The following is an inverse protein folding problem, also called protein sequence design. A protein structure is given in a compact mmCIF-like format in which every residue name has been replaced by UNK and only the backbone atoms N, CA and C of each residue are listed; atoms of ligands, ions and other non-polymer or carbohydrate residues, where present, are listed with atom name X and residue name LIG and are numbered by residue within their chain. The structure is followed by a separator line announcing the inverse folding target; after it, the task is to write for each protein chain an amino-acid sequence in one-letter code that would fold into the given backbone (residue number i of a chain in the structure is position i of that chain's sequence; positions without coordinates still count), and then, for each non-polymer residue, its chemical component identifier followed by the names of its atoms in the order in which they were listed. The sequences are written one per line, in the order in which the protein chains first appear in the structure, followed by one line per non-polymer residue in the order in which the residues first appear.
data_IF_384218315692
#
_entry.id   IF_384218315692
#
_cell.length_a   1.000
_cell.length_b   1.000
_cell.length_c   1.000
_cell.angle_alpha   90.00
_cell.angle_beta   90.00
_cell.angle_gamma   90.00
#
_symmetry.space_group_name_H-M   'P 1'
#
loop_
_entity.id
_entity.type
_entity.pdbx_description
1 polymer ?
#
# COMPACT_ATOMS: atom_id res chain seq x y z
N UNK A 1 11.44 -0.27 5.80
CA UNK A 1 10.45 1.19 5.60
C UNK A 1 10.42 0.74 3.52
N UNK A 2 9.52 1.83 3.11
CA UNK A 2 9.16 2.31 1.87
C UNK A 2 8.94 3.34 1.21
N UNK A 3 9.46 3.69 -0.09
CA UNK A 3 9.37 4.75 -0.77
C UNK A 3 9.06 5.06 -2.23
N UNK A 4 9.25 5.77 -2.81
CA UNK A 4 8.82 5.58 -4.33
C UNK A 4 10.28 6.23 -4.70
N UNK A 5 10.77 5.47 -5.98
CA UNK A 5 12.02 5.65 -6.90
C UNK A 5 11.59 6.11 -7.79
N UNK A 6 10.36 6.94 -8.32
CA UNK A 6 9.69 7.65 -9.53
C UNK A 6 10.57 7.17 -10.61
N UNK A 7 11.48 7.13 -11.18
CA UNK A 7 12.49 7.52 -12.48
C UNK A 7 12.55 6.14 -12.72
N UNK A 8 12.77 5.46 -11.24
CA UNK A 8 12.86 3.69 -11.73
C UNK A 8 11.81 3.15 -11.36
N UNK A 9 10.50 3.57 -11.67
CA UNK A 9 9.67 2.61 -11.65
C UNK A 9 8.66 2.56 -12.45
N UNK A 10 9.79 3.29 -14.29
CA UNK A 10 9.15 3.10 -14.95
C UNK A 10 9.30 2.12 -16.61
N UNK A 11 10.08 0.82 -15.86
CA UNK A 11 10.20 -0.39 -16.53
C UNK A 11 10.28 -1.17 -15.58
N UNK A 12 10.22 -2.51 -15.73
CA UNK A 12 10.40 -3.72 -14.83
C UNK A 12 11.73 -3.82 -14.35
N UNK A 13 12.69 -3.52 -15.34
CA UNK A 13 14.09 -3.59 -15.07
C UNK A 13 14.81 -2.89 -13.78
N UNK A 14 14.09 -1.54 -14.24
CA UNK A 14 15.09 -0.43 -13.46
C UNK A 14 14.30 -0.73 -11.87
N UNK A 15 12.69 -0.78 -11.85
CA UNK A 15 11.90 -0.98 -10.56
C UNK A 15 12.34 -2.23 -9.73
N UNK A 16 12.83 -3.39 -10.49
CA UNK A 16 13.13 -4.58 -9.72
C UNK A 16 15.23 -4.02 -9.31
N UNK A 17 15.63 -3.55 -9.89
CA UNK A 17 17.02 -2.93 -9.98
C UNK A 17 17.01 -2.33 -8.44
N UNK A 18 16.10 -1.29 -8.68
CA UNK A 18 15.78 0.31 -7.61
C UNK A 18 15.56 -0.82 -6.22
N UNK A 19 14.64 -1.85 -5.90
CA UNK A 19 13.95 -2.18 -5.18
C UNK A 19 14.86 -3.10 -4.39
N UNK A 20 15.48 -4.27 -5.12
CA UNK A 20 16.55 -4.79 -4.90
C UNK A 20 17.48 -4.17 -4.03
N UNK A 21 18.17 -3.15 -4.81
CA UNK A 21 19.05 -2.25 -4.22
C UNK A 21 19.20 -1.26 -3.27
N UNK A 22 17.56 -1.01 -2.63
CA UNK A 22 17.15 -0.64 -1.49
C UNK A 22 17.06 -1.68 -0.47
N UNK A 23 16.78 -2.76 -0.62
CA UNK A 23 16.88 -4.20 0.06
C UNK A 23 18.31 -3.88 0.98
N UNK A 24 18.81 -4.71 -0.49
CA UNK A 24 20.56 -4.82 -0.23
C UNK A 24 21.17 -3.82 0.65
N UNK A 25 21.16 -2.58 0.76
CA UNK A 25 21.25 -1.51 1.36
C UNK A 25 20.96 -1.35 2.74
N UNK A 26 19.55 -1.68 3.31
CA UNK A 26 19.47 -1.62 4.56
C UNK A 26 18.95 -3.01 5.34
N UNK A 27 18.74 -3.83 4.80
CA UNK A 27 17.97 -4.88 5.15
C UNK A 27 17.14 -5.58 5.99
N UNK A 28 16.10 -4.72 5.16
CA UNK A 28 14.74 -4.74 5.60
C UNK A 28 14.01 -6.12 5.74
N UNK A 29 13.39 -6.17 7.03
CA UNK A 29 12.52 -7.91 7.51
C UNK A 29 11.62 -8.26 6.38
N UNK A 30 11.08 -7.29 5.30
CA UNK A 30 10.23 -7.64 4.55
C UNK A 30 10.44 -6.60 3.30
N UNK A 31 10.26 -6.91 2.16
CA UNK A 31 9.71 -5.79 0.73
C UNK A 31 8.97 -5.40 0.62
N UNK A 32 8.83 -4.59 0.76
CA UNK A 32 6.59 -3.69 0.09
C UNK A 32 6.99 -3.06 -1.21
N UNK A 33 6.82 -4.14 -2.47
CA UNK A 33 6.87 -3.36 -3.74
C UNK A 33 6.06 -1.93 -4.17
N UNK A 34 7.07 -0.83 -4.27
CA UNK A 34 6.55 0.38 -4.76
C UNK A 34 6.67 0.59 -5.91
N UNK A 35 5.37 0.57 -6.73
CA UNK A 35 5.38 0.30 -8.52
C UNK A 35 4.62 1.80 -8.24
N UNK A 36 4.66 2.60 -9.70
CA UNK A 36 4.71 3.88 -10.13
C UNK A 36 3.03 3.68 -9.25
N UNK A 37 2.46 5.23 -9.60
CA UNK A 37 1.55 5.35 -8.75
C UNK A 37 0.39 4.94 -9.39
N UNK A 38 0.38 5.27 -10.71
CA UNK A 38 -0.58 5.13 -11.59
C UNK A 38 -1.06 3.58 -12.88
N UNK A 39 0.03 2.73 -12.05
CA UNK A 39 0.19 1.14 -12.67
C UNK A 39 -1.34 0.37 -13.06
N UNK A 40 -1.79 1.04 -12.24
CA UNK A 40 -3.15 0.20 -11.75
C UNK A 40 -4.44 0.48 -12.70
N UNK A 41 -4.40 1.57 -13.34
CA UNK A 41 -5.40 2.57 -14.42
C UNK A 41 -5.37 2.54 -15.51
N UNK A 42 -3.58 2.39 -16.28
CA UNK A 42 -2.91 2.68 -17.55
C UNK A 42 -3.31 2.02 -18.38
N UNK A 43 -3.51 0.71 -17.85
CA UNK A 43 -4.61 -0.46 -19.42
C UNK A 43 -6.05 -0.16 -19.32
N UNK A 44 -6.58 0.82 -18.81
CA UNK A 44 -7.56 1.12 -19.07
C UNK A 44 -8.09 2.33 -19.23
N UNK A 45 -6.81 3.24 -19.66
CA UNK A 45 -6.41 4.29 -20.75
C UNK A 45 -6.03 5.55 -20.00
N UNK A 46 -6.10 5.22 -18.65
CA UNK A 46 -5.89 6.68 -17.79
C UNK A 46 -4.14 7.28 -18.48
N UNK A 47 -4.00 8.31 -18.79
CA UNK A 47 -2.40 9.24 -19.03
C UNK A 47 -2.02 9.48 -18.03
N UNK A 48 -0.92 9.46 -18.19
CA UNK A 48 -0.06 10.47 -17.04
C UNK A 48 1.30 11.22 -17.82
N UNK A 49 1.58 12.17 -17.26
CA UNK A 49 2.82 13.14 -17.74
C UNK A 49 3.65 12.74 -16.06
N UNK A 50 5.00 12.15 -16.26
CA UNK A 50 6.22 11.91 -15.61
C UNK A 50 7.30 12.69 -15.60
N UNK A 51 7.68 13.40 -14.92
CA UNK A 51 8.76 14.64 -15.40
C UNK A 51 10.00 13.54 -14.44
N UNK A 52 9.85 12.15 -14.11
CA UNK A 52 10.87 11.56 -13.26
C UNK A 52 11.42 11.75 -11.73
N UNK A 53 10.89 13.12 -11.32
CA UNK A 53 11.50 13.15 -9.59
C UNK A 53 9.59 12.95 -9.05
N UNK A 54 8.67 12.80 -9.48
CA UNK A 54 7.74 12.88 -8.28
C UNK A 54 6.62 11.89 -9.35
N UNK A 55 5.26 11.74 -8.56
CA UNK A 55 4.62 10.90 -8.85
C UNK A 55 3.90 11.34 -9.93
N UNK A 56 3.45 10.31 -11.13
CA UNK A 56 2.61 10.62 -12.42
C UNK A 56 1.31 11.27 -12.00
N UNK A 57 1.76 12.68 -12.87
CA UNK A 57 0.23 13.37 -13.01
C UNK A 57 -0.62 13.02 -13.91
N UNK A 58 -1.72 12.61 -13.50
CA UNK A 58 -3.04 12.11 -14.64
C UNK A 58 -3.19 13.32 -15.45
N UNK A 59 -3.36 13.36 -16.58
CA UNK A 59 -3.61 14.03 -18.12
C UNK A 59 -5.20 13.77 -18.35
N UNK A 60 -5.06 12.55 -18.70
CA UNK A 60 -6.35 12.08 -19.32
C UNK A 60 -6.97 10.44 -18.76
N UNK A 61 -8.13 10.87 -18.60
CA UNK A 61 -8.76 10.05 -17.69
C UNK A 61 -10.00 9.28 -18.52
N UNK A 62 -10.40 7.83 -18.61
CA UNK A 62 -11.67 7.33 -19.64
C UNK A 62 -13.07 7.48 -18.96
N UNK A 63 -12.96 7.84 -18.16
CA UNK A 63 -14.42 7.84 -17.51
C UNK A 63 -14.41 9.40 -17.40
N UNK A 64 -15.92 10.13 -18.13
CA UNK A 64 -16.71 11.56 -18.43
C UNK A 64 -17.57 11.44 -17.96
N UNK A 65 -18.16 10.54 -18.45
CA UNK A 65 -20.01 10.60 -17.72
C UNK A 65 -20.23 9.15 -17.40
N UNK A 66 -21.55 9.33 -16.59
CA UNK A 66 -21.76 7.41 -15.99
C UNK A 66 -21.66 6.51 -17.28
N UNK A 67 -22.14 6.40 -18.60
CA UNK A 67 -21.69 5.91 -19.37
C UNK A 67 -20.79 4.92 -19.49
N UNK A 68 -19.34 5.44 -19.15
CA UNK A 68 -17.93 5.09 -19.30
C UNK A 68 -17.34 4.07 -18.33
N UNK A 69 -18.79 3.86 -17.51
CA UNK A 69 -18.19 2.67 -16.65
C UNK A 69 -18.53 1.13 -17.17
N UNK A 70 -19.82 1.51 -18.27
CA UNK A 70 -20.07 0.11 -18.48
C UNK A 70 -19.06 -0.22 -19.64
N UNK A 71 -18.31 0.64 -20.04
CA UNK A 71 -17.20 0.43 -21.09
C UNK A 71 -16.09 -0.77 -20.54
N UNK A 72 -15.65 -0.25 -19.23
CA UNK A 72 -14.62 -0.85 -18.74
C UNK A 72 -14.54 -2.67 -18.82
N UNK A 73 -13.71 -3.31 -19.54
CA UNK A 73 -13.76 -4.37 -19.10
C UNK A 73 -12.43 -5.36 -18.56
N UNK A 74 -12.63 -6.38 -17.97
CA UNK A 74 -11.46 -7.53 -17.20
C UNK A 74 -10.52 -7.33 -18.46
N UNK A 75 -9.49 -6.73 -17.82
CA UNK A 75 -7.95 -6.67 -18.42
C UNK A 75 -7.08 -8.75 -18.29
N UNK A 76 -6.71 -8.41 -19.50
CA UNK A 76 -5.97 -9.81 -19.18
C UNK A 76 -4.07 -9.17 -18.83
N UNK A 77 -4.37 -9.54 -17.82
CA UNK A 77 -3.02 -9.15 -17.07
C UNK A 77 -1.69 -10.14 -17.61
N UNK A 78 -1.56 -10.90 -18.24
CA UNK A 78 -0.62 -10.91 -19.18
C UNK A 78 -0.12 -9.80 -20.03
N UNK A 79 -0.43 -8.61 -20.13
CA UNK A 79 -0.37 -7.95 -21.27
C UNK A 79 -0.12 -6.49 -20.69
N UNK A 80 0.15 -5.28 -21.12
CA UNK A 80 0.15 -3.89 -21.29
C UNK A 80 1.35 -3.91 -19.64
N UNK A 81 0.49 -3.12 -18.98
CA UNK A 81 1.12 -2.28 -17.28
C UNK A 81 1.50 -3.42 -16.50
N UNK A 82 0.23 -4.62 -16.45
CA UNK A 82 -0.07 -5.40 -15.79
C UNK A 82 1.33 -6.43 -15.93
N UNK A 83 1.52 -6.57 -17.05
CA UNK A 83 2.58 -7.52 -17.59
C UNK A 83 3.78 -7.07 -16.86
N UNK A 84 4.10 -6.03 -17.42
CA UNK A 84 5.36 -5.11 -17.01
C UNK A 84 5.86 -5.26 -15.47
N UNK A 85 4.77 -5.18 -14.59
CA UNK A 85 4.72 -5.48 -13.39
C UNK A 85 5.30 -6.50 -12.65
N UNK A 86 4.54 -7.49 -13.36
CA UNK A 86 4.47 -8.95 -13.48
C UNK A 86 6.08 -9.68 -13.36
N UNK A 87 6.80 -8.87 -15.10
CA UNK A 87 8.24 -9.05 -15.06
C UNK A 87 8.78 -8.49 -13.80
N UNK A 88 8.40 -7.38 -12.94
CA UNK A 88 9.34 -6.50 -12.72
C UNK A 88 8.85 -7.72 -10.55
N UNK A 89 8.26 -8.62 -10.46
CA UNK A 89 8.21 -9.12 -9.54
C UNK A 89 9.41 -10.80 -9.99
N UNK A 90 8.86 -11.14 -11.53
CA UNK A 90 10.07 -12.39 -11.47
C UNK A 90 11.64 -12.24 -11.12
N UNK A 91 11.65 -10.67 -11.42
CA UNK A 91 13.27 -10.40 -11.31
C UNK A 91 13.78 -10.17 -10.05
N UNK A 92 12.93 -9.74 -9.28
CA UNK A 92 12.94 -8.92 -7.70
C UNK A 92 13.14 -10.94 -7.09
N UNK A 93 12.04 -11.93 -7.22
CA UNK A 93 11.71 -13.09 -7.10
C UNK A 93 13.63 -13.68 -7.14
N UNK A 94 13.73 -13.42 -8.28
CA UNK A 94 15.20 -14.20 -8.90
C UNK A 94 16.34 -12.96 -7.84
N UNK A 95 15.73 -11.99 -7.54
CA UNK A 95 17.21 -11.02 -7.34
C UNK A 95 17.14 -11.92 -5.08
N UNK A 96 15.90 -12.15 -5.05
CA UNK A 96 15.91 -12.14 -3.57
C UNK A 96 16.03 -13.68 -3.40
N UNK A 97 16.23 -14.83 -4.07
CA UNK A 97 16.34 -16.16 -4.45
C UNK A 97 16.11 -16.78 -2.99
N UNK A 98 14.82 -16.44 -2.52
CA UNK A 98 13.87 -16.65 -1.49
C UNK A 98 14.16 -16.33 0.27
N UNK A 99 14.95 -15.50 0.28
CA UNK A 99 15.78 -15.65 1.13
C UNK A 99 15.28 -14.29 2.28
N UNK A 100 14.39 -13.56 1.47
CA UNK A 100 13.05 -12.68 2.20
C UNK A 100 11.57 -12.38 1.46
N UNK A 101 11.07 -12.32 2.26
CA UNK A 101 9.23 -12.39 1.70
C UNK A 101 9.42 -11.10 1.37
N UNK A 102 8.61 -11.02 0.24
CA UNK A 102 7.83 -9.77 -0.26
C UNK A 102 6.21 -9.43 -0.71
N UNK A 103 5.95 -8.47 -0.78
CA UNK A 103 4.70 -8.43 -0.75
C UNK A 103 4.36 -7.04 -2.21
N UNK A 104 2.91 -7.35 -2.85
CA UNK A 104 3.13 -6.28 -4.19
C UNK A 104 1.98 -5.36 -3.58
N UNK A 105 2.09 -4.45 -3.41
CA UNK A 105 0.92 -3.01 -3.41
C UNK A 105 0.57 -3.33 -4.18
N UNK A 106 -1.40 -3.23 -3.81
CA UNK A 106 -2.54 -3.57 -4.58
C UNK A 106 -3.30 -2.45 -4.46
N UNK A 107 -3.91 -1.46 -4.93
CA UNK A 107 -5.09 -0.88 -4.42
C UNK A 107 -6.59 -1.48 -4.49
N UNK A 108 -6.93 -0.86 -3.12
CA UNK A 108 -8.74 -1.38 -3.70
C UNK A 108 -9.40 -1.45 -4.63
N UNK A 109 -10.52 -1.80 -4.98
CA UNK A 109 -11.24 -1.83 -6.11
C UNK A 109 -11.94 -0.14 -6.56
N UNK A 110 -12.58 0.21 -5.11
CA UNK A 110 -13.09 1.50 -4.86
C UNK A 110 -11.60 2.87 -5.04
N UNK A 111 -10.62 2.35 -4.61
CA UNK A 111 -9.53 3.47 -4.86
C UNK A 111 -8.95 3.45 -6.36
N UNK A 112 -8.65 2.42 -7.17
CA UNK A 112 -8.92 1.83 -8.44
C UNK A 112 -10.09 2.46 -9.78
N UNK A 113 -11.07 2.99 -8.74
CA UNK A 113 -12.30 3.02 -9.70
C UNK A 113 -12.26 4.41 -9.66
N UNK A 114 -11.74 5.62 -8.47
CA UNK A 114 -11.55 6.81 -8.44
C UNK A 114 -10.52 7.40 -9.01
N UNK A 115 -9.40 6.59 -9.25
CA UNK A 115 -8.41 7.11 -10.42
C UNK A 115 -8.95 7.01 -12.01
N UNK A 116 -9.77 6.45 -11.98
CA UNK A 116 -10.50 6.38 -13.44
C UNK A 116 -11.06 7.85 -13.81
N UNK A 117 -11.89 8.42 -12.78
CA UNK A 117 -12.73 9.46 -13.50
C UNK A 117 -11.57 10.96 -13.38
N UNK A 118 -10.13 10.66 -12.50
CA UNK A 118 -9.18 11.78 -12.48
C UNK A 118 -9.81 13.11 -11.07
N UNK A 119 -10.77 12.82 -10.94
CA UNK A 119 -11.74 14.08 -10.46
C UNK A 119 -12.31 13.49 -8.80
N UNK A 120 -11.83 13.55 -7.74
CA UNK A 120 -13.08 12.76 -6.56
C UNK A 120 -14.43 13.42 -6.58
N UNK A 121 -14.21 14.64 -6.99
CA UNK A 121 -16.46 15.26 -7.24
C UNK A 121 -16.68 14.34 -7.96
N UNK A 122 -16.17 14.07 -9.06
CA UNK A 122 -17.27 13.32 -10.28
C UNK A 122 -17.21 12.21 -9.74
N UNK A 123 -16.59 11.60 -9.23
CA UNK A 123 -16.17 10.23 -8.72
C UNK A 123 -17.78 9.79 -7.74
N UNK A 124 -17.77 10.35 -6.59
CA UNK A 124 -18.70 10.68 -5.37
C UNK A 124 -19.70 10.98 -6.15
N UNK A 125 -20.24 12.05 -6.70
CA UNK A 125 -21.14 12.35 -7.91
C UNK A 125 -21.83 10.59 -8.49
N UNK A 126 -21.36 10.13 -9.47
CA UNK A 126 -21.37 8.96 -9.84
C UNK A 126 -21.80 7.85 -8.77
N UNK A 127 -20.79 7.88 -7.59
CA UNK A 127 -21.01 6.84 -7.25
C UNK A 127 -22.22 6.99 -5.81
N UNK A 128 -22.71 8.03 -6.29
CA UNK A 128 -24.20 8.26 -5.32
C UNK A 128 -25.61 7.90 -6.18
N UNK A 129 -25.20 9.14 -7.32
CA UNK A 129 -26.33 8.92 -8.33
C UNK A 129 -26.44 7.84 -9.08
N UNK A 130 -25.32 7.18 -9.89
CA UNK A 130 -25.13 6.15 -10.85
C UNK A 130 -24.92 4.79 -10.23
N UNK A 131 -24.69 4.51 -9.26
CA UNK A 131 -24.55 3.46 -8.06
C UNK A 131 -24.23 2.29 -9.43
N UNK A 132 -25.70 1.72 -9.99
CA UNK A 132 -25.49 0.54 -10.85
C UNK A 132 -24.06 0.61 -11.87
N UNK A 133 -24.19 1.50 -12.30
CA UNK A 133 -23.06 1.73 -13.46
C UNK A 133 -21.44 1.48 -12.89
N UNK A 134 -21.32 2.31 -11.38
CA UNK A 134 -20.58 2.32 -10.41
C UNK A 134 -20.08 0.62 -9.87
N UNK A 135 -21.04 0.18 -10.10
CA UNK A 135 -20.91 -1.06 -9.54
C UNK A 135 -20.57 -2.51 -10.43
N UNK A 136 -21.08 -2.28 -11.92
CA UNK A 136 -20.47 -2.50 -12.92
C UNK A 136 -19.08 -2.53 -12.53
N UNK A 137 -18.43 -1.38 -12.54
CA UNK A 137 -17.16 -1.31 -13.08
C UNK A 137 -16.38 -1.80 -12.16
N UNK A 138 -16.82 -1.88 -10.62
CA UNK A 138 -16.31 -2.39 -9.22
C UNK A 138 -15.77 -3.85 -9.12
N UNK A 139 -16.96 -4.48 -10.23
CA UNK A 139 -17.11 -5.67 -10.71
C UNK A 139 -15.98 -6.33 -11.62
N UNK A 140 -15.75 -5.63 -12.34
CA UNK A 140 -14.79 -5.73 -13.56
C UNK A 140 -13.60 -5.06 -12.66
N UNK A 141 -13.44 -4.31 -11.71
CA UNK A 141 -11.89 -3.99 -11.65
C UNK A 141 -11.27 -5.08 -10.16
N UNK A 142 -12.63 -5.81 -9.20
CA UNK A 142 -12.36 -6.79 -8.79
C UNK A 142 -11.40 -7.93 -9.71
N UNK A 143 -12.47 -8.72 -10.10
CA UNK A 143 -11.88 -9.48 -11.45
C UNK A 143 -10.71 -9.53 -11.98
N UNK A 144 -10.49 -8.20 -12.21
CA UNK A 144 -8.89 -8.17 -13.04
C UNK A 144 -7.71 -8.05 -11.83
N UNK A 145 -8.44 -7.90 -10.77
CA UNK A 145 -6.71 -7.24 -9.83
C UNK A 145 -7.19 -8.99 -8.98
N UNK A 146 -8.39 -9.42 -9.03
CA UNK A 146 -8.24 -10.97 -8.58
C UNK A 146 -6.76 -11.55 -9.53
N UNK A 147 -7.22 -11.63 -10.23
CA UNK A 147 -6.38 -12.42 -11.60
C UNK A 147 -4.97 -11.80 -10.89
N UNK A 148 -4.82 -10.34 -11.43
CA UNK A 148 -3.65 -10.00 -11.32
C UNK A 148 -2.69 -10.63 -9.77
N UNK A 149 -3.49 -10.42 -8.73
CA UNK A 149 -3.36 -11.10 -7.32
C UNK A 149 -3.49 -12.46 -7.75
N UNK A 150 -3.92 -13.39 -7.94
CA UNK A 150 -3.14 -14.66 -8.23
C UNK A 150 -2.33 -15.13 -8.84
N UNK A 151 -1.92 -14.22 -10.11
CA UNK A 151 -0.58 -14.05 -11.07
C UNK A 151 0.44 -13.27 -10.11
N UNK A 152 0.75 -12.63 -9.54
CA UNK A 152 1.67 -12.16 -8.43
C UNK A 152 2.26 -13.19 -8.04
N UNK A 153 1.13 -14.14 -6.52
CA UNK A 153 1.75 -15.15 -6.17
C UNK A 153 2.34 -16.22 -6.74
N UNK A 154 1.60 -16.45 -8.11
CA UNK A 154 2.70 -17.77 -9.26
C UNK A 154 4.11 -16.65 -8.94
N UNK A 155 4.78 -15.93 -9.12
CA UNK A 155 5.82 -15.10 -9.13
C UNK A 155 6.80 -15.21 -7.95
N UNK A 156 5.73 -15.95 -7.08
CA UNK A 156 6.78 -15.46 -5.32
C UNK A 156 6.42 -14.74 -4.71
N UNK A 157 5.47 -13.62 -4.71
CA UNK A 157 4.86 -12.72 -3.93
C UNK A 157 4.33 -13.66 -2.82
N UNK A 158 4.39 -12.95 -1.72
CA UNK A 158 4.22 -13.47 -0.60
C UNK A 158 2.73 -13.43 0.32
N UNK A 159 2.86 -11.91 -0.39
CA UNK A 159 1.27 -11.42 -0.01
C UNK A 159 0.88 -10.37 -0.61
N UNK A 160 0.12 -9.24 -0.19
CA UNK A 160 -0.53 -8.34 -0.63
C UNK A 160 -0.20 -7.03 0.28
N UNK A 161 0.71 -5.81 -0.11
CA UNK A 161 0.17 -4.82 0.67
C UNK A 161 -1.00 -4.10 0.14
N UNK A 162 -2.25 -4.13 0.60
CA UNK A 162 -3.15 -3.58 0.34
C UNK A 162 -3.96 -2.11 0.88
N UNK A 163 -3.63 -1.17 -0.15
CA UNK A 163 -4.21 0.17 0.26
C UNK A 163 -5.28 0.46 0.11
N UNK A 164 -5.74 1.24 0.99
CA UNK A 164 -7.32 1.85 0.46
C UNK A 164 -7.16 3.59 0.18
N UNK A 165 -5.99 3.44 0.09
CA UNK A 165 -5.57 4.95 -0.57
C UNK A 165 -6.55 6.19 0.01
N UNK A 166 -7.42 6.83 -0.63
CA UNK A 166 -8.09 8.23 -0.57
C UNK A 166 -9.20 7.89 0.03
N UNK A 167 -9.97 6.56 -0.05
CA UNK A 167 -11.61 6.17 0.33
C UNK A 167 -12.13 5.62 1.35
N UNK A 168 -10.79 5.14 2.48
CA UNK A 168 -11.30 4.73 3.75
C UNK A 168 -11.65 5.46 4.79
N UNK A 169 -11.60 6.96 4.73
CA UNK A 169 -11.80 7.91 5.70
C UNK A 169 -13.06 8.49 5.76
N UNK A 170 -13.76 9.23 7.03
CA UNK A 170 -14.70 10.02 7.09
C UNK A 170 -14.94 11.28 6.48
N UNK A 171 -13.80 11.43 6.00
CA UNK A 171 -13.83 13.35 5.24
C UNK A 171 -14.55 12.97 3.77
N UNK A 172 -14.76 11.60 3.26
CA UNK A 172 -14.90 11.25 1.95
C UNK A 172 -16.60 10.31 2.21
N UNK A 173 -16.47 9.09 2.49
CA UNK A 173 -17.22 8.58 2.72
C UNK A 173 -17.70 8.37 4.08
N UNK A 174 -18.85 8.02 4.54
CA UNK A 174 -20.03 7.45 5.76
C UNK A 174 -19.52 6.42 5.88
N UNK A 175 -19.68 5.89 6.94
CA UNK A 175 -19.37 4.22 7.53
C UNK A 175 -19.95 3.20 6.41
N UNK A 176 -21.79 3.60 5.96
CA UNK A 176 -22.56 2.86 5.69
C UNK A 176 -21.61 2.77 4.12
N UNK A 177 -21.34 4.31 3.47
CA UNK A 177 -21.08 4.01 2.30
C UNK A 177 -20.07 2.75 1.78
N UNK A 178 -18.71 3.22 2.78
CA UNK A 178 -17.87 2.09 2.97
C UNK A 178 -17.99 1.08 2.51
N UNK A 179 -18.74 0.25 3.75
CA UNK A 179 -19.74 -0.69 3.89
C UNK A 179 -20.70 -1.52 2.88
N UNK A 180 -20.87 -0.28 1.84
CA UNK A 180 -21.96 -0.52 0.51
C UNK A 180 -20.78 -0.38 -0.59
N UNK A 181 -20.07 -0.03 -0.77
CA UNK A 181 -19.18 0.17 -2.16
C UNK A 181 -17.76 -0.23 -1.72
N UNK A 182 -17.22 -0.11 -0.64
CA UNK A 182 -15.90 -1.07 -1.03
C UNK A 182 -15.67 -2.24 -0.67
N UNK A 183 -16.23 -2.43 0.81
CA UNK A 183 -15.99 -3.63 1.71
C UNK A 183 -16.46 -4.90 0.97
N UNK A 184 -17.20 -5.32 0.22
CA UNK A 184 -17.74 -6.54 -0.69
C UNK A 184 -16.50 -6.67 -1.47
N UNK A 185 -16.20 -5.74 -1.96
CA UNK A 185 -15.26 -5.72 -3.57
C UNK A 185 -14.04 -6.36 -3.12
N UNK A 186 -13.19 -5.22 -1.29
CA UNK A 186 -12.27 -5.69 -0.86
C UNK A 186 -12.07 -7.23 -0.61
N UNK A 187 -13.24 -7.50 0.36
CA UNK A 187 -13.07 -9.05 0.80
C UNK A 187 -13.33 -10.12 -0.43
N UNK A 188 -14.03 -9.57 -1.61
CA UNK A 188 -14.08 -11.00 -2.46
C UNK A 188 -12.32 -11.23 -2.84
N UNK A 189 -11.75 -9.95 -3.04
CA UNK A 189 -10.50 -9.70 -3.84
C UNK A 189 -9.44 -10.66 -2.77
N UNK A 190 -9.63 -10.32 -1.51
CA UNK A 190 -8.64 -10.90 -0.71
C UNK A 190 -8.90 -12.35 -0.57
N UNK A 191 -9.78 -12.69 -0.68
CA UNK A 191 -10.65 -14.24 -0.80
C UNK A 191 -10.05 -14.92 -1.62
N UNK A 192 -9.51 -14.44 -2.60
CA UNK A 192 -9.23 -15.26 -3.61
C UNK A 192 -7.67 -16.09 -3.62
N UNK A 193 -7.15 -15.31 -2.27
CA UNK A 193 -5.55 -15.78 -1.92
C UNK A 193 -5.81 -16.59 -0.77
N UNK A 194 -6.12 -17.70 -0.79
CA UNK A 194 -6.11 -18.10 0.95
C UNK A 194 -4.64 -18.99 0.94
N UNK A 195 -3.64 -18.32 0.10
CA UNK A 195 -2.14 -19.61 0.06
C UNK A 195 -1.05 -18.42 0.31
N UNK A 196 -1.68 -16.77 0.92
CA UNK A 196 -0.72 -16.12 0.67
C UNK A 196 -0.04 -16.45 2.05
N UNK A 197 1.30 -15.90 2.23
CA UNK A 197 1.39 -16.34 3.83
C UNK A 197 1.23 -15.03 4.12
N UNK A 198 1.69 -13.97 3.80
CA UNK A 198 0.66 -12.73 4.24
C UNK A 198 0.08 -11.54 4.10
N UNK A 199 -1.13 -10.21 4.30
CA UNK A 199 -1.40 -9.59 3.63
C UNK A 199 -1.04 -8.54 4.80
N UNK A 200 -0.94 -7.11 4.26
CA UNK A 200 -0.79 -6.40 5.11
C UNK A 200 -1.92 -5.03 4.88
N UNK A 201 -2.77 -4.71 5.47
CA UNK A 201 -4.22 -3.89 4.75
C UNK A 201 -3.29 -2.31 5.56
N UNK A 202 -3.38 -1.54 5.02
CA UNK A 202 -2.68 -0.09 4.56
C UNK A 202 -4.01 0.99 4.75
N UNK A 203 -4.47 1.77 5.71
CA UNK A 203 -5.30 2.59 6.07
C UNK A 203 -5.05 4.07 5.78
N UNK A 204 -5.11 4.68 4.66
CA UNK A 204 -4.51 5.85 4.57
C UNK A 204 -5.42 6.85 5.04
N UNK A 205 -4.52 7.84 4.88
CA UNK A 205 -5.48 9.37 5.51
C UNK A 205 -5.66 9.58 7.24
N UNK A 206 -6.15 10.42 7.13
CA UNK A 206 -6.64 11.40 8.23
C UNK A 206 -7.98 10.66 8.17
N UNK A 207 -8.46 10.69 9.80
CA UNK A 207 -9.79 10.46 10.07
C UNK A 207 -10.30 8.61 9.50
N UNK A 208 -9.29 7.71 9.60
CA UNK A 208 -9.66 6.66 8.60
C UNK A 208 -10.33 5.75 9.39
N UNK A 209 -11.04 4.85 8.39
CA UNK A 209 -11.82 3.86 8.70
C UNK A 209 -11.58 2.75 9.36
N UNK A 210 -10.54 2.65 10.01
CA UNK A 210 -9.65 1.23 10.67
C UNK A 210 -11.11 0.47 11.20
N UNK A 211 -11.86 1.05 12.09
CA UNK A 211 -12.76 0.42 12.94
C UNK A 211 -13.69 -0.05 11.78
N UNK A 212 -13.40 0.22 10.69
CA UNK A 212 -14.80 -0.05 9.55
C UNK A 212 -14.02 -1.63 8.96
N UNK A 213 -13.27 -1.69 9.10
CA UNK A 213 -11.68 -2.58 7.82
C UNK A 213 -10.63 -3.81 9.14
N UNK A 214 -11.22 -3.73 10.60
CA UNK A 214 -10.49 -4.33 11.92
C UNK A 214 -10.82 -5.83 11.54
N UNK A 215 -11.32 -5.93 10.79
CA UNK A 215 -11.74 -7.85 10.82
C UNK A 215 -11.43 -8.49 8.96
N UNK A 216 -11.04 -7.55 8.28
CA UNK A 216 -10.58 -7.84 7.20
C UNK A 216 -9.36 -8.70 7.58
N UNK A 217 -10.04 -10.08 6.40
CA UNK A 217 -8.48 -11.44 6.64
C UNK A 217 -7.32 -11.08 6.26
N UNK A 218 -6.46 -10.34 7.12
CA UNK A 218 -5.04 -9.81 6.92
C UNK A 218 -4.10 -10.07 8.44
N UNK A 219 -3.29 -10.39 8.30
CA UNK A 219 -2.29 -10.97 8.96
C UNK A 219 -1.42 -9.20 9.89
N UNK A 220 -1.53 -8.69 9.33
CA UNK A 220 -1.00 -6.89 9.42
C UNK A 220 -1.88 -5.47 9.26
N UNK A 221 -1.64 -4.61 10.15
CA UNK A 221 -2.65 -3.15 9.84
C UNK A 221 -1.66 -2.23 10.11
N UNK A 222 -1.44 -1.33 8.80
CA UNK A 222 -0.76 -0.47 8.40
C UNK A 222 -1.56 1.21 8.60
N UNK A 223 -1.19 1.93 9.23
CA UNK A 223 -1.57 3.52 9.10
C UNK A 223 -0.51 5.17 9.82
N UNK A 224 -1.02 5.60 9.22
CA UNK A 224 -0.31 7.18 10.36
C UNK A 224 -0.67 7.12 11.27
N UNK A 225 -0.56 6.45 12.49
CA UNK A 225 -1.35 7.12 13.96
C UNK A 225 -0.87 8.37 14.50
N UNK A 226 0.17 8.96 13.71
CA UNK A 226 0.18 10.16 13.99
C UNK A 226 -1.07 11.35 13.14
N UNK A 227 -1.41 10.75 12.44
CA UNK A 227 -2.93 11.47 11.68
C UNK A 227 -3.71 11.86 12.50
N UNK A 228 -4.44 12.96 12.52
CA UNK A 228 -5.71 13.99 12.85
C UNK A 228 -6.50 12.60 12.67
N UNK A 229 -7.47 12.41 14.21
CA UNK A 229 -8.56 11.27 14.16
C UNK A 229 -8.00 9.77 13.94
N UNK A 230 -6.69 9.33 13.77
CA UNK A 230 -6.57 8.45 13.78
C UNK A 230 -6.06 7.95 14.90
N UNK A 231 -6.54 6.39 15.32
CA UNK A 231 -5.76 5.78 16.49
C UNK A 231 -4.26 5.70 16.60
N UNK A 232 -3.78 5.99 18.18
CA UNK A 232 -2.88 5.58 17.74
C UNK A 232 -2.15 4.24 17.69
N UNK A 233 -0.86 4.05 17.40
CA UNK A 233 -0.50 2.75 17.37
C UNK A 233 -0.91 1.44 17.88
N UNK A 234 -0.78 2.05 19.81
CA UNK A 234 -1.39 0.96 20.65
C UNK A 234 -2.80 0.88 20.88
N UNK A 235 -4.04 1.74 20.44
CA UNK A 235 -5.45 1.71 20.58
C UNK A 235 -5.79 0.94 19.32
N UNK A 236 -5.24 0.89 18.17
CA UNK A 236 -5.38 0.31 16.92
C UNK A 236 -5.07 -1.46 17.18
N UNK A 237 -3.98 -1.64 17.83
CA UNK A 237 -3.38 -3.18 17.82
C UNK A 237 -4.63 -3.23 18.88
N UNK A 238 -5.06 -2.52 19.65
CA UNK A 238 -6.26 -3.30 20.56
C UNK A 238 -7.58 -3.42 20.07
N UNK A 239 -7.62 -2.15 18.59
CA UNK A 239 -8.93 -2.46 17.94
C UNK A 239 -8.70 -3.61 16.91
N UNK A 240 -7.72 -4.03 16.71
CA UNK A 240 -7.29 -5.33 15.88
C UNK A 240 -7.40 -6.22 16.06
N UNK A 241 -7.81 -6.59 17.32
CA UNK A 241 -7.84 -8.00 18.03
C UNK A 241 -6.34 -8.63 18.35
N UNK A 242 -5.82 -7.66 18.19
CA UNK A 242 -4.42 -8.09 18.89
C UNK A 242 -3.36 -8.38 17.71
N UNK A 243 -3.58 -8.18 16.23
CA UNK A 243 -3.18 -8.72 15.09
C UNK A 243 -1.82 -7.78 15.08
N UNK A 244 -1.06 -8.21 14.20
CA UNK A 244 0.28 -7.53 13.74
C UNK A 244 -0.24 -6.06 13.56
N UNK A 245 0.22 -4.76 13.82
CA UNK A 245 0.58 -2.94 13.61
C UNK A 245 1.76 -2.69 12.95
N UNK A 246 1.77 -2.14 12.43
CA UNK A 246 3.09 -1.30 11.50
C UNK A 246 2.93 0.32 11.46
N UNK A 247 3.72 0.73 12.28
CA UNK A 247 3.52 2.26 11.99
C UNK A 247 4.93 2.89 12.93
N UNK A 248 4.25 4.16 13.26
CA UNK A 248 5.57 4.61 14.47
C UNK A 248 6.43 5.61 13.83
N UNK A 249 7.10 5.34 12.72
CA UNK A 249 7.85 6.19 11.74
C UNK A 249 7.21 7.21 11.25
N UNK A 250 7.45 8.68 11.44
CA UNK A 250 6.35 9.52 10.76
C UNK A 250 6.98 9.34 8.92
N UNK A 251 5.68 9.73 7.76
CA UNK A 251 5.99 10.10 6.63
C UNK A 251 5.98 11.48 5.83
N UNK A 252 6.23 12.15 7.00
CA UNK A 252 6.69 13.93 5.99
C UNK A 252 7.94 14.32 6.67
N UNK A 253 8.04 15.26 6.37
CA UNK A 253 9.40 16.37 5.94
C UNK A 253 9.71 16.02 7.06
N UNK A 254 9.71 16.06 8.46
CA UNK A 254 9.85 15.61 9.88
C UNK A 254 10.71 14.42 10.06
N UNK A 255 10.66 13.32 9.54
CA UNK A 255 11.65 12.59 8.99
C UNK A 255 13.18 12.83 8.34
N UNK A 256 13.08 13.94 7.30
CA UNK A 256 13.97 14.43 6.42
C UNK A 256 14.72 15.26 7.82
N UNK A 257 14.36 15.77 8.66
CA UNK A 257 14.80 17.22 9.48
C UNK A 257 15.56 16.62 10.87
N UNK A 258 14.78 15.39 10.89
CA UNK A 258 15.11 14.64 12.32
C UNK A 258 16.69 14.31 12.13
N UNK A 259 17.28 13.72 13.68
CA UNK A 259 18.26 13.35 13.52
C UNK A 259 18.80 12.02 13.53
N UNK A 260 19.75 11.12 13.12
CA UNK A 260 19.73 10.16 13.92
C UNK A 260 19.40 9.23 15.45
N UNK A 261 19.98 10.50 16.23
CA UNK A 261 19.68 10.29 17.62
C UNK A 261 18.43 10.37 18.19
N UNK A 262 17.84 11.54 17.94
CA UNK A 262 16.50 11.66 17.76
C UNK A 262 15.56 10.45 17.19
N UNK A 263 15.98 9.70 16.53
CA UNK A 263 15.20 8.78 15.87
C UNK A 263 15.50 7.37 16.98
N UNK A 264 16.91 7.63 17.09
CA UNK A 264 16.93 5.97 17.80
C UNK A 264 16.52 6.07 19.29
N UNK A 265 16.25 7.42 19.85
CA UNK A 265 15.73 7.53 21.08
C UNK A 265 14.06 7.44 20.62
N UNK A 266 13.51 8.11 19.84
CA UNK A 266 12.08 8.31 19.60
C UNK A 266 11.55 6.39 19.27
N UNK A 267 12.14 5.74 18.77
CA UNK A 267 12.22 3.86 18.16
C UNK A 267 12.48 3.37 19.99
N UNK A 268 13.19 3.94 20.67
CA UNK A 268 13.49 3.24 22.32
C UNK A 268 12.15 3.58 23.18
N UNK A 269 11.47 4.94 23.00
CA UNK A 269 10.77 4.65 23.49
C UNK A 269 8.97 4.14 23.12
N UNK A 270 9.23 4.14 21.66
CA UNK A 270 8.18 3.22 21.18
C UNK A 270 7.96 1.85 21.39
N UNK A 271 9.65 1.19 21.56
CA UNK A 271 9.64 -0.01 22.01
C UNK A 271 9.03 -0.45 23.30
N UNK A 272 9.35 0.35 24.73
CA UNK A 272 8.76 0.75 25.99
C UNK A 272 7.32 0.50 25.88
N UNK A 273 7.19 1.61 25.15
CA UNK A 273 5.41 1.59 24.93
C UNK A 273 4.10 0.51 24.39
N UNK A 274 5.06 -0.03 23.36
CA UNK A 274 4.51 -1.16 22.84
C UNK A 274 4.68 -2.47 23.05
N UNK A 275 5.97 -2.84 23.94
CA UNK A 275 6.40 -4.08 24.46
C UNK A 275 6.71 -4.61 23.33
N UNK A 276 7.45 -5.85 23.26
CA UNK A 276 8.47 -6.83 22.42
C UNK A 276 7.58 -7.54 21.26
N UNK A 277 6.44 -7.43 21.19
CA UNK A 277 5.87 -8.24 19.94
C UNK A 277 4.07 -7.57 19.55
N UNK A 278 3.73 -7.75 18.55
CA UNK A 278 2.43 -7.47 17.61
C UNK A 278 2.71 -6.28 16.96
N UNK A 279 3.80 -5.73 16.97
CA UNK A 279 3.86 -4.80 15.95
C UNK A 279 5.59 -4.80 15.30
N UNK A 280 5.22 -4.15 14.39
CA UNK A 280 6.48 -3.86 13.60
C UNK A 280 6.87 -2.16 13.34
N UNK A 281 7.75 -1.96 13.03
CA UNK A 281 8.17 -0.39 13.20
C UNK A 281 8.13 -0.19 11.92
N UNK A 282 7.22 0.85 11.45
CA UNK A 282 7.58 1.08 9.51
C UNK A 282 6.67 2.79 9.63
N UNK A 283 6.99 2.88 8.61
CA UNK A 283 6.16 4.52 8.02
C UNK A 283 4.77 4.23 8.00
N UNK A 284 4.60 5.81 8.46
CA UNK A 284 2.76 5.77 8.37
C UNK A 284 2.34 5.66 6.88
N UNK A 285 3.14 6.03 6.01
CA UNK A 285 2.77 5.93 4.56
C UNK A 285 4.34 5.80 4.15
N UNK A 286 4.35 6.27 2.67
CA UNK A 286 5.42 6.44 1.79
C UNK A 286 6.07 7.21 2.11
N UNK A 287 7.49 7.42 2.70
CA UNK A 287 8.44 8.44 3.42
C UNK A 287 9.09 9.04 2.31
N UNK A 288 9.32 10.38 2.24
CA UNK A 288 9.83 11.73 1.50
C UNK A 288 11.49 10.62 0.78
N UNK A 289 11.58 10.63 -0.11
CA UNK A 289 12.79 10.29 -1.27
C UNK A 289 13.83 10.65 -0.75
N UNK A 290 14.00 12.34 -0.44
CA UNK A 290 15.15 13.11 0.27
C UNK A 290 15.64 12.72 1.80
N UNK A 291 14.90 11.54 2.26
CA UNK A 291 15.49 11.03 3.55
C UNK A 291 16.55 10.73 3.64
N UNK A 292 17.38 11.35 4.51
CA UNK A 292 19.08 11.53 5.09
C UNK A 292 18.98 9.52 5.01
N UNK A 293 19.82 9.04 3.92
CA UNK A 293 20.41 7.68 4.55
C UNK A 293 20.80 6.96 5.87
N UNK A 294 21.54 8.22 6.62
CA UNK A 294 22.02 7.90 7.77
C UNK A 294 20.86 7.78 8.81
N UNK A 295 19.56 8.34 8.35
CA UNK A 295 18.42 8.35 9.18
C UNK A 295 17.76 6.52 9.14
N UNK A 296 17.86 6.41 7.37
CA UNK A 296 17.20 4.90 7.28
C UNK A 296 18.35 4.05 8.21
N UNK A 297 19.69 4.31 8.34
CA UNK A 297 20.39 3.30 9.11
C UNK A 297 19.82 3.26 10.49
N UNK A 298 20.05 4.59 11.19
CA UNK A 298 19.83 4.74 11.99
C UNK A 298 18.23 4.00 12.99
N UNK A 299 17.22 4.19 11.76
CA UNK A 299 16.21 3.53 12.02
C UNK A 299 16.38 1.48 12.27
N UNK A 300 17.39 1.31 10.85
CA UNK A 300 17.59 -0.33 11.03
C UNK A 300 18.54 -0.59 12.67
N UNK A 301 19.16 -0.01 12.91
CA UNK A 301 20.41 -0.36 14.04
C UNK A 301 19.55 -0.68 15.14
N UNK A 302 18.40 0.82 15.28
CA UNK A 302 17.81 0.85 16.33
C UNK A 302 16.60 -0.28 16.79
N UNK A 303 16.04 -1.24 15.87
CA UNK A 303 15.67 -2.34 15.69
C UNK A 303 16.47 -3.42 16.15
N UNK A 304 17.61 -3.65 15.46
CA UNK A 304 18.79 -4.80 15.57
C UNK A 304 19.36 -5.00 17.10
N UNK A 305 19.47 -3.92 17.45
CA UNK A 305 20.21 -3.93 18.63
C UNK A 305 19.47 -3.81 20.16
N UNK A 306 18.46 -3.29 19.48
CA UNK A 306 16.68 -3.91 20.74
C UNK A 306 16.19 -5.24 20.58
N UNK A 307 17.02 -5.90 19.55
CA UNK A 307 16.58 -7.12 19.78
C UNK A 307 17.49 -8.22 20.29
N UNK A 308 18.63 -7.65 20.34
CA UNK A 308 19.77 -8.51 21.22
C UNK A 308 20.03 -8.23 22.44
N UNK A 309 19.13 -7.02 23.28
CA UNK A 309 19.03 -6.99 24.68
C UNK A 309 17.92 -7.75 25.19
N UNK A 310 16.93 -8.48 24.47
CA UNK A 310 15.84 -9.39 24.85
C UNK A 310 16.33 -10.85 24.89
N UNK A 311 17.63 -11.07 25.11
CA UNK A 311 18.14 -12.59 25.75
C UNK A 311 17.57 -12.62 27.21
N UNK A 312 16.94 -12.92 27.80
CA UNK A 312 17.36 -13.39 28.96
C UNK A 312 18.44 -15.04 29.49
N UNK A 313 19.50 -14.17 30.48
CA UNK A 313 20.14 -15.29 30.60
C UNK A 313 19.92 -16.17 31.49
#
# INVERSE_FOLDING_TARGET
MWRHFFARETSADLLAEAMLGFQNRFDWDFMKINPRASYHVEDWGVKTAYDGDSSPRVVETPVKTPDDWLRLKVLDVNQGVLKEHLTSLELIAHGLKGELPFIMTMFTPLSIAGWLTGSEELFLQHLREHTAKVNHALEVITETFSNFAKACLERGVSGLFYATTAWATTNRLTEKEYLTFARPYDLRLLNTLPTAEFHVLHVCREQNLLRVVKDYPVHAFSWNPQGKGNPSLAEGKAMVGGRTVIGGITQDKSLVETTPIQLATGIEGMRVAMGDKGWMLGPGCTFPPETPEANLQAIRDAVTEGSQSGTPS
#
